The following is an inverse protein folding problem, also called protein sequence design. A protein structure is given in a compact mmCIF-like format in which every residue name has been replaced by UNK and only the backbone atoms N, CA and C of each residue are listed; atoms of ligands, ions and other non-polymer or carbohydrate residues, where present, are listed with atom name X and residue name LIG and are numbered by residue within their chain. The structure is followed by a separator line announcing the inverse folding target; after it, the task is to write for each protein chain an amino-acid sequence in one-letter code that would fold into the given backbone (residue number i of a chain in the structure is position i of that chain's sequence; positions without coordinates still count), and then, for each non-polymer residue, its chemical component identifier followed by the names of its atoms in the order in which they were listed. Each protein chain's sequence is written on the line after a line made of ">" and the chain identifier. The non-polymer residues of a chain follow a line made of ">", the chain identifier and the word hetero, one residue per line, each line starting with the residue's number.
data_IF_458779517469
#
_entry.id   IF_458779517469
#
_cell.length_a   1.000
_cell.length_b   1.000
_cell.length_c   1.000
_cell.angle_alpha   90.00
_cell.angle_beta   90.00
_cell.angle_gamma   90.00
#
_symmetry.space_group_name_H-M   'P 1'
#
loop_
_entity.id
_entity.type
_entity.pdbx_description
1 polymer ?
#
# COMPACT_ATOMS: atom_id res chain seq x y z
N UNK A 1 -14.36 16.50 -3.04
CA UNK A 1 -14.83 15.51 -3.63
C UNK A 1 -14.02 15.25 -4.66
N UNK A 2 -13.87 13.56 -4.98
CA UNK A 2 -11.85 13.32 -5.15
C UNK A 2 -12.32 13.41 -6.78
N UNK A 3 -13.04 13.26 -7.50
CA UNK A 3 -12.80 13.36 -9.20
C UNK A 3 -13.87 14.77 -9.39
N UNK A 4 -13.51 15.26 -10.62
CA UNK A 4 -14.32 16.66 -11.01
C UNK A 4 -15.20 16.04 -12.09
N UNK A 5 -14.89 15.23 -13.43
CA UNK A 5 -15.37 14.69 -14.14
C UNK A 5 -15.73 13.35 -13.99
N UNK A 6 -16.01 12.79 -12.81
CA UNK A 6 -17.03 12.02 -12.51
C UNK A 6 -15.78 10.31 -13.03
N UNK A 7 -14.68 10.90 -13.60
CA UNK A 7 -13.67 9.10 -13.84
C UNK A 7 -12.98 9.02 -13.57
N UNK A 8 -12.55 7.75 -12.52
CA UNK A 8 -11.43 7.62 -11.44
C UNK A 8 -11.06 6.69 -11.97
N UNK A 9 -9.78 6.56 -12.30
CA UNK A 9 -9.22 4.91 -12.40
C UNK A 9 -8.56 4.31 -11.08
N UNK A 10 -8.80 3.51 -11.08
CA UNK A 10 -8.77 2.50 -9.25
C UNK A 10 -7.14 1.51 -10.18
N UNK A 11 -5.83 2.00 -9.63
CA UNK A 11 -4.45 1.06 -9.87
C UNK A 11 -4.58 0.21 -8.45
N UNK A 12 -5.00 -1.24 -8.96
CA UNK A 12 -5.03 -2.34 -7.16
C UNK A 12 -4.59 -3.18 -7.90
N UNK A 13 -4.29 -4.39 -7.13
CA UNK A 13 -3.94 -5.65 -7.31
C UNK A 13 -4.76 -6.61 -7.73
N UNK A 14 -4.29 -7.36 -8.64
CA UNK A 14 -5.16 -8.50 -9.30
C UNK A 14 -6.17 -9.14 -8.42
N UNK A 15 -6.19 -9.02 -7.18
CA UNK A 15 -6.74 -9.61 -6.20
C UNK A 15 -8.02 -8.67 -5.73
N UNK A 16 -7.63 -7.58 -5.15
CA UNK A 16 -8.59 -6.13 -5.26
C UNK A 16 -9.19 -5.77 -6.54
N UNK A 17 -8.86 -5.74 -7.61
CA UNK A 17 -9.57 -5.38 -8.90
C UNK A 17 -10.89 -6.91 -8.94
N UNK A 18 -10.51 -7.52 -8.63
CA UNK A 18 -12.00 -8.51 -8.74
C UNK A 18 -12.41 -8.99 -6.78
N UNK A 19 -12.30 -8.41 -6.24
CA UNK A 19 -13.01 -8.19 -4.95
C UNK A 19 -14.60 -7.44 -4.99
N UNK A 20 -15.40 -8.93 -4.90
CA UNK A 20 -16.66 -8.05 -4.43
C UNK A 20 -17.13 -7.09 -3.62
N UNK A 21 -16.29 -6.83 -2.59
CA UNK A 21 -16.51 -5.73 -1.91
C UNK A 21 -16.21 -4.02 -2.05
N UNK A 22 -14.95 -4.20 -3.46
CA UNK A 22 -14.54 -3.26 -4.14
C UNK A 22 -15.78 -2.88 -4.74
N UNK A 23 -16.28 -3.43 -5.36
CA UNK A 23 -17.83 -2.88 -6.30
C UNK A 23 -18.95 -2.37 -5.40
N UNK A 24 -18.83 -2.92 -4.15
CA UNK A 24 -19.37 -2.61 -3.42
C UNK A 24 -19.23 -1.42 -2.50
N UNK A 25 -18.14 -1.09 -2.71
CA UNK A 25 -17.65 0.31 -1.82
C UNK A 25 -17.95 1.32 -3.18
N UNK A 26 -17.73 1.05 -4.29
CA UNK A 26 -17.57 1.95 -5.27
C UNK A 26 -19.33 2.02 -5.72
N UNK A 27 -19.98 1.44 -5.06
CA UNK A 27 -21.49 1.79 -5.39
C UNK A 27 -22.07 2.41 -4.09
N UNK A 28 -21.59 2.24 -2.61
CA UNK A 28 -22.06 3.24 -1.56
C UNK A 28 -21.44 4.37 -1.84
N UNK A 29 -20.03 4.60 -2.60
CA UNK A 29 -19.10 6.13 -2.23
C UNK A 29 -19.31 6.85 -3.04
N UNK A 30 -19.29 6.03 -4.42
CA UNK A 30 -18.79 6.68 -5.99
C UNK A 30 -19.98 6.28 -6.86
N UNK A 31 -20.98 6.47 -6.00
CA UNK A 31 -22.20 5.58 -7.58
C UNK A 31 -22.32 6.73 -8.62
N UNK A 32 -22.00 7.73 -8.30
CA UNK A 32 -22.21 8.77 -9.54
C UNK A 32 -20.81 8.57 -10.33
N UNK A 33 -19.70 8.34 -10.21
CA UNK A 33 -19.09 8.01 -10.94
C UNK A 33 -18.59 6.83 -11.68
N UNK A 34 -17.97 7.23 -12.73
CA UNK A 34 -17.69 5.85 -13.40
C UNK A 34 -15.81 5.59 -13.05
N UNK A 35 -15.84 4.22 -12.71
CA UNK A 35 -14.34 3.34 -11.75
C UNK A 35 -14.06 2.57 -13.14
N UNK A 36 -12.90 3.04 -13.71
CA UNK A 36 -11.76 2.49 -14.37
C UNK A 36 -10.86 1.50 -13.35
N UNK A 37 -11.27 0.23 -13.67
CA UNK A 37 -10.07 -0.83 -12.60
C UNK A 37 -8.58 -1.00 -13.32
N UNK A 38 -7.74 -1.48 -12.87
CA UNK A 38 -6.63 -2.13 -13.51
C UNK A 38 -5.70 -2.87 -12.60
N UNK A 39 -5.44 -3.81 -12.87
CA UNK A 39 -4.65 -4.68 -12.09
C UNK A 39 -3.28 -4.53 -12.95
N UNK A 40 -2.23 -4.22 -12.38
CA UNK A 40 -0.73 -3.96 -12.45
C UNK A 40 0.16 -5.15 -12.10
N UNK A 41 0.14 -6.61 -12.57
CA UNK A 41 1.33 -7.01 -11.81
C UNK A 41 2.75 -7.32 -12.03
N UNK A 42 2.97 -6.65 -13.51
CA UNK A 42 4.12 -5.94 -14.18
C UNK A 42 4.93 -4.93 -12.95
N UNK A 43 4.14 -3.70 -13.19
CA UNK A 43 4.36 -2.94 -12.30
C UNK A 43 4.62 -3.31 -10.62
N UNK A 44 4.15 -4.26 -9.97
CA UNK A 44 4.59 -4.72 -8.78
C UNK A 44 5.93 -5.18 -9.00
N UNK A 45 5.46 -6.04 -9.82
CA UNK A 45 6.96 -7.03 -10.12
C UNK A 45 8.15 -5.78 -10.18
N UNK A 46 7.94 -4.57 -10.94
CA UNK A 46 8.90 -3.84 -11.14
C UNK A 46 9.56 -3.22 -9.67
N UNK A 47 8.39 -2.86 -9.06
CA UNK A 47 8.61 -2.20 -7.59
C UNK A 47 8.95 -3.31 -6.34
N UNK A 48 8.85 -4.25 -6.70
CA UNK A 48 9.84 -5.58 -5.57
C UNK A 48 11.39 -6.05 -6.45
N UNK A 49 11.56 -5.50 -7.63
CA UNK A 49 12.70 -6.49 -8.46
C UNK A 49 13.63 -4.91 -8.66
N UNK A 50 12.95 -4.43 -8.93
CA UNK A 50 13.39 -3.40 -10.20
C UNK A 50 14.03 -1.88 -9.69
N UNK A 51 12.94 -1.14 -8.59
CA UNK A 51 12.57 -0.21 -8.63
C UNK A 51 13.92 0.56 -7.69
N UNK A 52 14.45 -0.19 -6.86
CA UNK A 52 15.54 0.60 -5.89
C UNK A 52 17.18 0.61 -7.15
N UNK A 53 17.33 0.14 -7.94
CA UNK A 53 18.10 0.25 -8.79
C UNK A 53 17.80 1.18 -10.17
N UNK A 54 16.56 1.68 -10.23
CA UNK A 54 16.03 1.74 -11.35
C UNK A 54 16.38 3.35 -11.87
N UNK A 55 16.69 3.45 -13.00
CA UNK A 55 17.19 5.15 -13.64
C UNK A 55 15.54 5.80 -13.56
N UNK A 56 15.22 7.07 -13.66
CA UNK A 56 14.11 7.74 -13.81
C UNK A 56 13.64 7.61 -15.07
N UNK A 57 14.18 7.17 -16.62
CA UNK A 57 13.57 6.11 -17.25
C UNK A 57 12.91 5.44 -17.34
N UNK A 58 13.29 4.11 -16.49
CA UNK A 58 13.05 2.85 -16.35
C UNK A 58 11.72 3.03 -15.46
N UNK A 59 11.70 3.58 -14.40
CA UNK A 59 10.57 4.13 -13.83
C UNK A 59 9.20 4.60 -14.87
N UNK A 60 9.86 6.18 -15.34
CA UNK A 60 8.45 6.45 -16.43
C UNK A 60 8.28 5.12 -17.41
N UNK A 61 9.14 4.19 -17.62
CA UNK A 61 8.61 3.64 -18.96
C UNK A 61 7.68 2.32 -18.16
N UNK A 62 8.42 1.97 -17.01
CA UNK A 62 7.59 0.75 -16.05
C UNK A 62 6.07 1.89 -15.66
N UNK A 63 5.67 2.85 -15.17
CA UNK A 63 4.11 3.77 -15.23
C UNK A 63 3.27 4.10 -16.21
N UNK A 64 4.45 4.21 -17.18
CA UNK A 64 3.65 4.91 -18.75
C UNK A 64 1.86 3.82 -18.71
N UNK A 65 2.18 2.32 -19.02
CA UNK A 65 1.40 1.83 -19.59
C UNK A 65 0.06 1.86 -18.43
N UNK A 66 0.14 1.99 -17.30
CA UNK A 66 -1.19 2.12 -16.30
C UNK A 66 -1.46 3.95 -16.59
N UNK A 67 -0.61 4.71 -16.41
CA UNK A 67 -0.93 5.98 -17.06
C UNK A 67 -1.81 6.46 -18.66
N UNK A 68 -1.35 5.41 -19.66
CA UNK A 68 -1.74 6.16 -20.53
C UNK A 68 -3.20 5.00 -20.43
N UNK A 69 -3.71 4.33 -20.13
CA UNK A 69 -5.07 3.15 -19.89
C UNK A 69 -5.55 4.40 -19.21
N UNK A 70 -5.50 5.19 -18.26
CA UNK A 70 -6.48 5.95 -17.42
C UNK A 70 -6.16 7.59 -17.93
N UNK A 71 -5.60 7.53 -19.05
CA UNK A 71 -5.62 9.26 -19.45
C UNK A 71 -6.78 8.40 -21.16
N UNK A 72 -6.72 7.29 -21.70
CA UNK A 72 -7.44 7.22 -22.55
C UNK A 72 -8.78 6.81 -22.17
N UNK A 73 -9.09 6.14 -21.35
CA UNK A 73 -10.32 6.73 -20.28
C UNK A 73 -11.03 7.91 -19.90
N UNK A 74 -10.18 9.01 -19.96
CA UNK A 74 -10.28 10.29 -19.58
C UNK A 74 -10.72 10.19 -17.86
N UNK A 75 -9.84 9.68 -17.30
CA UNK A 75 -9.85 9.53 -15.45
C UNK A 75 -9.31 11.07 -15.18
N UNK A 76 -9.91 11.79 -14.42
CA UNK A 76 -9.02 13.03 -14.07
C UNK A 76 -8.53 12.96 -12.18
N UNK A 77 -8.46 11.66 -11.95
CA UNK A 77 -8.19 10.88 -10.53
C UNK A 77 -7.69 9.73 -10.84
N UNK A 78 -6.65 9.29 -10.43
CA UNK A 78 -5.91 7.86 -10.43
C UNK A 78 -6.08 7.40 -8.58
N UNK A 79 -6.66 6.40 -8.28
CA UNK A 79 -6.50 5.93 -6.93
C UNK A 79 -5.47 4.81 -6.77
N UNK A 80 -4.64 4.84 -5.69
CA UNK A 80 -3.68 4.02 -5.77
C UNK A 80 -3.84 2.82 -4.41
N UNK A 81 -4.75 1.73 -5.10
CA UNK A 81 -5.61 0.52 -3.90
C UNK A 81 -4.45 -0.35 -3.60
N UNK A 82 -3.21 -0.22 -3.67
CA UNK A 82 -2.35 -1.09 -2.80
C UNK A 82 -0.92 -0.45 -2.89
N UNK A 83 -0.33 -0.70 -1.07
CA UNK A 83 0.73 -0.35 -0.89
C UNK A 83 1.73 0.11 -1.26
N UNK A 84 1.66 -1.01 -2.52
CA UNK A 84 3.27 -1.04 -3.12
C UNK A 84 3.05 0.35 -4.37
N UNK A 85 1.90 0.68 -5.04
CA UNK A 85 2.00 1.91 -5.95
C UNK A 85 2.66 2.96 -4.79
N UNK A 86 1.91 3.19 -3.60
CA UNK A 86 2.74 4.31 -2.99
C UNK A 86 4.12 4.90 -3.22
N UNK A 87 5.14 3.86 -3.28
CA UNK A 87 6.37 4.02 -4.00
C UNK A 87 6.80 4.68 -5.23
N UNK A 88 5.89 4.86 -5.98
CA UNK A 88 5.90 5.71 -7.49
C UNK A 88 4.68 6.33 -7.67
N UNK A 89 4.07 7.01 -6.33
CA UNK A 89 2.78 7.94 -6.66
C UNK A 89 3.42 8.82 -7.51
N UNK A 90 4.75 9.80 -6.93
CA UNK A 90 5.57 10.65 -8.15
C UNK A 90 5.52 10.36 -9.17
N UNK A 91 6.28 9.37 -9.83
CA UNK A 91 6.50 9.11 -10.80
C UNK A 91 4.57 9.02 -11.79
N UNK A 92 3.87 8.54 -11.57
CA UNK A 92 3.01 8.15 -11.68
C UNK A 92 2.48 10.04 -11.94
N UNK A 93 2.06 10.30 -11.07
CA UNK A 93 1.46 12.11 -11.03
C UNK A 93 2.34 12.76 -12.11
N UNK A 94 3.66 12.81 -11.59
CA UNK A 94 4.61 13.32 -12.90
C UNK A 94 3.84 13.10 -14.35
N UNK A 95 3.88 11.76 -15.09
CA UNK A 95 3.55 11.30 -16.60
C UNK A 95 2.09 11.94 -16.62
N UNK A 96 1.38 11.60 -15.37
CA UNK A 96 -0.15 11.31 -15.65
C UNK A 96 -0.45 13.36 -15.79
N UNK A 97 0.28 14.00 -15.51
CA UNK A 97 0.18 15.64 -15.62
C UNK A 97 -0.85 16.25 -15.11
N UNK A 98 -0.48 17.28 -14.95
CA UNK A 98 -1.57 18.53 -13.66
C UNK A 98 -2.88 18.32 -13.94
N UNK A 99 -3.01 17.88 -14.94
CA UNK A 99 -4.71 17.29 -14.43
C UNK A 99 -5.24 16.52 -13.96
N UNK A 100 -4.68 15.44 -13.59
CA UNK A 100 -5.13 14.17 -13.00
C UNK A 100 -4.37 14.17 -11.59
N UNK A 101 -5.27 14.24 -10.33
CA UNK A 101 -5.23 13.69 -9.07
C UNK A 101 -4.29 12.46 -9.16
N UNK A 102 -3.49 12.07 -8.36
CA UNK A 102 -3.37 11.07 -7.72
C UNK A 102 -3.35 10.52 -6.53
N UNK A 103 -4.28 9.43 -5.65
CA UNK A 103 -4.59 9.66 -4.35
C UNK A 103 -4.12 8.54 -4.06
N UNK A 104 -3.91 8.36 -2.50
CA UNK A 104 -3.62 6.81 -2.04
C UNK A 104 -4.47 6.88 -0.93
N UNK A 105 -4.19 5.54 0.33
CA UNK A 105 -5.09 5.83 1.16
C UNK A 105 -4.68 5.61 2.72
N UNK A 106 -3.26 6.23 2.54
CA UNK A 106 -2.56 6.13 3.85
C UNK A 106 -2.95 6.83 4.72
N UNK A 107 -3.44 8.21 4.77
CA UNK A 107 -3.45 9.31 5.19
C UNK A 107 -5.39 9.26 5.82
N UNK A 108 -6.18 8.29 4.63
CA UNK A 108 -7.52 7.76 4.88
C UNK A 108 -6.88 6.95 6.38
N UNK A 109 -6.44 5.84 6.43
CA UNK A 109 -6.21 4.42 6.93
C UNK A 109 -5.59 5.25 8.27
N UNK A 110 -4.49 6.27 8.37
CA UNK A 110 -4.28 6.59 9.44
C UNK A 110 -5.36 7.44 10.34
N UNK A 111 -6.34 8.51 9.78
CA UNK A 111 -7.36 9.27 10.34
C UNK A 111 -8.55 8.15 10.93
N UNK A 112 -8.48 6.95 10.52
CA UNK A 112 -9.29 6.06 10.59
C UNK A 112 -8.86 5.53 11.87
N UNK A 113 -7.54 4.94 12.25
CA UNK A 113 -7.02 4.71 12.95
C UNK A 113 -7.16 5.11 14.45
N UNK A 114 -7.15 6.83 14.39
CA UNK A 114 -7.21 7.70 15.51
C UNK A 114 -8.52 7.97 16.25
N UNK A 115 -9.37 7.61 14.87
CA UNK A 115 -11.18 7.57 15.15
C UNK A 115 -11.41 6.09 16.16
N UNK A 116 -10.90 5.21 15.14
CA UNK A 116 -11.09 3.88 16.18
C UNK A 116 -10.51 3.80 17.50
N UNK A 117 -9.12 4.38 17.67
CA UNK A 117 -8.23 4.29 18.71
C UNK A 117 -8.85 5.32 19.92
N UNK A 118 -10.13 6.28 19.53
CA UNK A 118 -10.63 6.96 20.65
C UNK A 118 -12.14 6.53 21.11
N UNK A 119 -12.10 5.62 20.31
CA UNK A 119 -13.33 4.67 21.20
C UNK A 119 -13.00 3.29 21.38
N UNK A 120 -11.89 3.26 21.98
CA UNK A 120 -11.58 1.69 22.52
C UNK A 120 -11.83 2.07 23.94
N UNK A 121 -11.75 0.82 24.38
CA UNK A 121 -11.58 0.54 26.33
C UNK A 121 -10.05 0.91 26.46
N UNK A 122 -9.86 0.76 27.84
CA UNK A 122 -8.39 0.78 28.39
C UNK A 122 -8.03 -0.64 28.22
N UNK A 123 -7.00 -0.74 27.35
CA UNK A 123 -6.52 -2.16 27.29
C UNK A 123 -5.48 -2.38 28.43
N UNK A 124 -5.85 -3.54 28.65
CA UNK A 124 -4.78 -4.16 29.92
C UNK A 124 -3.43 -4.37 29.72
N UNK A 125 -2.23 -3.56 30.14
CA UNK A 125 -0.72 -3.62 29.69
C UNK A 125 -0.20 -4.94 30.13
N UNK A 126 -0.87 -5.96 29.87
CA UNK A 126 0.12 -7.15 30.58
C UNK A 126 0.79 -7.78 29.12
N UNK A 127 2.38 -7.40 29.41
CA UNK A 127 3.23 -7.83 28.22
C UNK A 127 2.84 -9.20 28.14
N UNK A 128 2.99 -9.66 26.87
CA UNK A 128 2.55 -10.92 26.29
C UNK A 128 4.06 -11.48 26.72
N UNK A 129 4.40 -12.58 27.17
CA UNK A 129 5.81 -13.94 27.51
C UNK A 129 6.56 -13.35 26.08
N UNK A 130 7.85 -13.46 26.47
CA UNK A 130 8.88 -13.06 25.12
C UNK A 130 9.10 -11.47 24.61
N UNK A 131 8.11 -10.27 24.71
CA UNK A 131 8.35 -9.17 24.71
C UNK A 131 8.84 -8.44 25.86
N UNK A 132 9.15 -9.25 26.92
CA UNK A 132 10.08 -8.19 28.18
C UNK A 132 11.20 -6.92 27.52
N UNK A 133 12.10 -7.19 26.69
CA UNK A 133 13.02 -6.40 26.13
C UNK A 133 12.67 -6.05 24.73
N UNK A 134 11.41 -5.99 24.57
CA UNK A 134 10.90 -4.44 23.62
C UNK A 134 10.73 -3.47 24.24
N UNK A 135 10.81 -2.33 23.15
CA UNK A 135 10.11 -1.07 24.05
C UNK A 135 8.48 -1.52 23.81
N UNK A 136 7.54 -0.30 24.62
CA UNK A 136 6.53 -0.42 24.67
C UNK A 136 5.43 0.07 23.29
N UNK A 137 5.99 0.44 22.55
CA UNK A 137 5.36 1.23 21.33
C UNK A 137 5.93 0.82 20.09
N UNK A 138 6.52 -0.02 19.74
CA UNK A 138 7.45 -0.52 18.93
C UNK A 138 8.20 -2.03 18.59
N UNK A 139 7.52 -3.10 17.57
CA UNK A 139 8.56 -4.22 17.89
C UNK A 139 8.26 -4.61 15.94
N UNK A 140 9.25 -4.95 15.40
CA UNK A 140 8.94 -5.96 13.90
C UNK A 140 8.82 -7.64 14.27
N UNK A 141 7.88 -7.92 13.51
CA UNK A 141 7.35 -9.63 13.76
C UNK A 141 7.35 -9.66 12.06
N UNK A 142 8.24 -11.47 11.95
CA UNK A 142 7.56 -12.03 11.15
C UNK A 142 7.31 -13.64 10.85
N UNK A 143 6.06 -14.20 10.02
CA UNK A 143 5.57 -15.06 10.36
C UNK A 143 6.24 -16.55 9.25
N UNK A 144 7.37 -15.98 8.91
CA UNK A 144 7.94 -17.09 7.69
C UNK A 144 8.68 -16.85 6.96
N UNK A 145 10.20 -17.28 6.16
CA UNK A 145 10.90 -17.37 5.58
C UNK A 145 11.17 -18.38 4.56
N UNK A 146 11.71 -18.08 3.59
CA UNK A 146 12.13 -19.18 2.52
C UNK A 146 13.25 -19.64 2.39
N UNK A 147 14.26 -18.53 3.42
CA UNK A 147 16.28 -19.08 3.67
C UNK A 147 15.73 -18.40 4.53
N UNK A 148 16.78 -19.03 5.72
CA UNK A 148 17.83 -18.72 6.53
C UNK A 148 18.82 -17.16 6.06
N UNK A 149 18.82 -17.11 5.24
CA UNK A 149 19.37 -15.35 4.53
C UNK A 149 18.36 -14.32 4.74
N UNK A 150 17.05 -14.60 4.67
CA UNK A 150 16.17 -13.62 4.66
C UNK A 150 16.20 -13.34 6.03
N UNK A 151 16.44 -13.92 7.00
CA UNK A 151 16.62 -13.59 8.68
C UNK A 151 17.22 -12.24 8.40
N UNK A 152 18.40 -12.65 8.15
CA UNK A 152 19.39 -11.30 8.03
C UNK A 152 18.91 -10.33 7.30
N UNK A 153 18.03 -10.31 6.39
CA UNK A 153 17.97 -9.14 5.71
C UNK A 153 16.35 -8.33 6.50
N UNK A 154 15.85 -9.14 7.35
CA UNK A 154 15.09 -8.40 8.21
C UNK A 154 15.58 -7.55 9.60
N UNK A 155 16.83 -8.44 10.00
CA UNK A 155 17.22 -7.71 10.97
C UNK A 155 18.55 -6.26 10.80
N UNK A 156 18.77 -6.52 9.37
CA UNK A 156 19.49 -5.44 8.27
C UNK A 156 18.12 -4.16 7.88
N UNK A 157 17.23 -4.53 7.93
CA UNK A 157 15.71 -3.46 7.99
C UNK A 157 15.72 -2.90 8.89
N UNK A 158 15.31 -3.91 10.10
CA UNK A 158 15.28 -3.37 11.43
C UNK A 158 16.55 -2.51 11.75
N UNK A 159 17.89 -2.66 12.04
CA UNK A 159 19.10 -2.39 12.14
C UNK A 159 18.84 -0.42 11.51
N UNK A 160 18.60 -0.55 10.18
CA UNK A 160 18.36 0.74 8.99
C UNK A 160 17.59 1.48 9.74
N UNK A 161 16.43 0.78 9.77
CA UNK A 161 14.95 2.01 9.85
C UNK A 161 15.05 1.92 11.77
N UNK A 162 15.89 1.53 12.48
CA UNK A 162 16.16 1.95 13.66
C UNK A 162 14.31 1.39 14.57
N UNK A 163 14.09 0.00 14.09
CA UNK A 163 13.26 -0.84 14.59
C UNK A 163 13.30 -1.61 15.34
N UNK A 164 13.23 -1.95 16.75
CA UNK A 164 13.16 -3.45 17.81
C UNK A 164 12.99 -4.21 16.85
N UNK A 165 14.09 -6.08 16.59
CA UNK A 165 13.24 -7.38 15.77
C UNK A 165 12.74 -7.41 17.19
N UNK A 166 11.52 -8.12 16.86
CA UNK A 166 11.10 -8.89 17.78
C UNK A 166 10.86 -10.61 17.32
N UNK A 167 11.19 -10.52 16.23
CA UNK A 167 11.76 -12.68 16.18
C UNK A 167 10.55 -12.66 14.98
N UNK A 168 10.73 -14.11 15.11
CA UNK A 168 9.40 -14.75 14.24
C UNK A 168 8.06 -15.53 14.75
N UNK A 169 7.48 -15.12 14.96
CA UNK A 169 5.78 -15.57 14.83
C UNK A 169 5.39 -16.89 14.27
N UNK A 170 6.40 -17.93 14.51
CA UNK A 170 5.95 -19.19 14.39
C UNK A 170 4.31 -19.45 15.20
N UNK A 171 3.07 -19.64 14.19
CA UNK A 171 2.04 -20.70 14.61
C UNK A 171 2.31 -22.12 15.65
N UNK A 172 2.27 -21.28 17.04
CA UNK A 172 1.94 -22.52 18.17
C UNK A 172 3.12 -22.62 19.15
N UNK A 173 3.51 -22.36 20.26
CA UNK A 173 2.94 -23.28 21.53
C UNK A 173 2.27 -22.24 22.28
N UNK A 174 1.09 -22.71 22.83
CA UNK A 174 1.08 -22.27 23.78
C UNK A 174 1.46 -22.45 24.94
#
# INVERSE_FOLDING_TARGET
>A
KVSRNRKIGLLATTATVKNPYNAKLIEDFASDCQVFNRADPDLISFIEHDLFNATPEMRKKAVLPAVDFFRKNGCDTIILGCTHFTHIAEDIAREAGPGVSVVDSRDGVANHAIDVESSLPEINDERKEGCENLPEDEAFFCTGYKSKDDISEYETLCRRFNIPWGGIITEGRG
#
